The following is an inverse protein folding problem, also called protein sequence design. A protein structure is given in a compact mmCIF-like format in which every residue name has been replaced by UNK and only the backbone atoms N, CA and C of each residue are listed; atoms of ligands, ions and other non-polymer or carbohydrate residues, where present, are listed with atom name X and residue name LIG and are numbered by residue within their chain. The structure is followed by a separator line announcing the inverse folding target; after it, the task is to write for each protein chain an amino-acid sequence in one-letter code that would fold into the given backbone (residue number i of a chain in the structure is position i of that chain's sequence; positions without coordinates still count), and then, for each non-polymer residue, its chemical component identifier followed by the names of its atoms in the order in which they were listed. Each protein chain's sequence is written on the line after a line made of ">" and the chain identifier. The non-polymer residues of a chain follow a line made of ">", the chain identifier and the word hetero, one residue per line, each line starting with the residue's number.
data_IF_956295709573
#
_entry.id   IF_956295709573
#
_cell.length_a   1.000
_cell.length_b   1.000
_cell.length_c   1.000
_cell.angle_alpha   90.00
_cell.angle_beta   90.00
_cell.angle_gamma   90.00
#
_symmetry.space_group_name_H-M   'P 1'
#
loop_
_entity.id
_entity.type
_entity.pdbx_description
1 polymer ?
#
# COMPACT_ATOMS: atom_id res chain seq x y z
N UNK A 1 13.74 13.89 -51.61
CA UNK A 1 12.83 14.44 -50.40
C UNK A 1 12.49 13.23 -49.60
N UNK A 2 12.26 12.24 -49.39
CA UNK A 2 12.15 10.79 -48.88
C UNK A 2 12.92 10.89 -47.68
N UNK A 3 14.11 11.66 -47.60
CA UNK A 3 15.18 10.79 -46.43
C UNK A 3 14.56 11.45 -45.15
N UNK A 4 14.21 12.95 -45.35
CA UNK A 4 14.28 14.07 -43.98
C UNK A 4 12.97 13.62 -42.93
N UNK A 5 11.88 13.23 -43.63
CA UNK A 5 10.53 12.68 -43.52
C UNK A 5 10.83 11.60 -42.60
N UNK A 6 11.70 10.10 -43.62
CA UNK A 6 11.95 9.39 -43.03
C UNK A 6 13.11 9.29 -41.46
N UNK A 7 13.59 10.47 -41.36
CA UNK A 7 14.77 10.21 -40.40
C UNK A 7 14.11 10.84 -38.85
N UNK A 8 13.10 11.48 -39.35
CA UNK A 8 11.90 12.44 -38.29
C UNK A 8 11.05 11.23 -37.64
N UNK A 9 10.76 10.41 -38.99
CA UNK A 9 9.92 9.35 -38.03
C UNK A 9 10.29 8.21 -37.28
N UNK A 10 11.29 7.65 -37.86
CA UNK A 10 12.50 6.87 -37.41
C UNK A 10 12.63 7.51 -35.36
N UNK A 11 13.36 8.70 -35.67
CA UNK A 11 13.26 9.82 -34.46
C UNK A 11 12.31 9.34 -33.73
N UNK A 12 11.29 9.74 -34.08
CA UNK A 12 9.67 9.51 -33.21
C UNK A 12 9.71 8.08 -32.76
N UNK A 13 9.50 6.99 -33.29
CA UNK A 13 9.19 5.51 -33.13
C UNK A 13 10.38 5.41 -32.11
N UNK A 14 11.89 6.16 -32.28
CA UNK A 14 13.01 5.73 -31.19
C UNK A 14 12.34 6.02 -29.61
N UNK A 15 11.85 7.23 -29.81
CA UNK A 15 11.68 7.97 -28.65
C UNK A 15 10.65 7.36 -27.98
N UNK A 16 9.92 7.10 -28.74
CA UNK A 16 8.47 5.58 -28.20
C UNK A 16 8.71 4.94 -27.68
N UNK A 17 9.40 3.90 -28.22
CA UNK A 17 9.96 2.49 -27.60
C UNK A 17 10.75 3.15 -26.31
N UNK A 18 11.96 4.03 -26.52
CA UNK A 18 12.47 4.50 -25.24
C UNK A 18 11.03 4.16 -23.77
N UNK A 19 10.37 5.50 -23.71
CA UNK A 19 9.64 5.93 -22.87
C UNK A 19 8.60 4.49 -22.73
N UNK A 20 8.21 3.79 -23.53
CA UNK A 20 7.40 2.23 -23.03
C UNK A 20 8.35 1.33 -22.47
N UNK A 21 10.06 1.29 -22.76
CA UNK A 21 10.24 0.40 -21.73
C UNK A 21 10.90 0.93 -20.60
N UNK A 22 11.22 2.54 -20.49
CA UNK A 22 10.85 3.05 -18.85
C UNK A 22 9.45 2.92 -18.20
N UNK A 23 8.24 2.92 -18.87
CA UNK A 23 6.77 2.80 -18.15
C UNK A 23 7.26 1.17 -17.70
N UNK A 24 8.23 -0.18 -18.73
CA UNK A 24 7.54 -1.66 -18.34
C UNK A 24 8.84 -1.87 -17.14
N UNK A 25 9.67 -1.15 -17.08
CA UNK A 25 10.91 -1.18 -15.63
C UNK A 25 9.94 -0.46 -14.41
N UNK A 26 9.58 0.76 -14.72
CA UNK A 26 8.96 1.00 -13.37
C UNK A 26 7.87 0.62 -13.15
N UNK A 27 6.70 0.19 -13.86
CA UNK A 27 5.67 -1.34 -13.77
C UNK A 27 6.45 -2.40 -12.75
N UNK A 28 7.84 -2.98 -13.54
CA UNK A 28 8.20 -4.31 -12.72
C UNK A 28 8.81 -3.50 -10.79
N UNK A 29 9.31 -2.71 -11.00
CA UNK A 29 9.54 -2.19 -9.46
C UNK A 29 7.89 -2.06 -9.01
N UNK A 30 7.12 -1.51 -9.58
CA UNK A 30 5.89 -1.71 -8.66
C UNK A 30 5.36 -2.92 -8.51
N UNK A 31 5.74 -3.62 -9.29
CA UNK A 31 5.30 -5.28 -8.82
C UNK A 31 5.93 -5.74 -7.74
N UNK A 32 6.87 -5.80 -7.85
CA UNK A 32 7.96 -5.76 -6.68
C UNK A 32 7.63 -5.76 -5.27
N UNK A 33 6.95 -4.29 -5.26
CA UNK A 33 6.90 -3.58 -4.10
C UNK A 33 5.83 -4.08 -3.69
N UNK A 34 4.47 -4.60 -4.75
CA UNK A 34 3.35 -5.02 -3.85
C UNK A 34 3.14 -6.13 -3.09
N UNK A 35 4.06 -7.15 -4.29
CA UNK A 35 4.63 -8.56 -4.10
C UNK A 35 5.18 -8.68 -2.83
N UNK A 36 6.31 -7.63 -2.32
CA UNK A 36 6.76 -7.76 -0.96
C UNK A 36 5.68 -7.24 0.19
N UNK A 37 4.96 -6.63 0.06
CA UNK A 37 3.99 -5.96 1.18
C UNK A 37 2.98 -7.33 1.35
N UNK A 38 2.41 -7.92 0.01
CA UNK A 38 1.37 -8.83 0.39
C UNK A 38 2.18 -10.02 1.04
N UNK A 39 3.19 -10.37 0.79
CA UNK A 39 4.19 -11.60 1.32
C UNK A 39 4.40 -11.08 3.30
N UNK A 40 4.50 -9.96 3.13
CA UNK A 40 4.89 -9.18 4.88
C UNK A 40 3.11 -9.04 5.67
N UNK A 41 2.17 -8.79 4.78
CA UNK A 41 0.56 -9.12 5.28
C UNK A 41 0.80 -10.47 5.72
N UNK A 42 1.12 -11.04 4.77
CA UNK A 42 0.90 -12.71 4.62
C UNK A 42 1.24 -13.31 5.83
N UNK A 43 2.60 -13.03 6.08
CA UNK A 43 3.64 -13.40 6.95
C UNK A 43 3.12 -12.87 8.68
N UNK A 44 2.94 -11.70 9.06
CA UNK A 44 2.17 -10.78 9.74
C UNK A 44 0.66 -12.03 10.33
N UNK A 45 -0.61 -12.18 9.31
CA UNK A 45 -1.19 -13.01 9.72
C UNK A 45 -1.40 -13.76 10.03
N UNK A 46 0.02 -14.86 9.45
CA UNK A 46 -0.01 -15.85 9.70
C UNK A 46 1.18 -16.55 11.33
N UNK A 47 1.74 -15.31 11.46
CA UNK A 47 2.43 -15.48 12.84
C UNK A 47 1.44 -14.90 14.17
N UNK A 48 0.83 -14.05 14.16
CA UNK A 48 -0.44 -13.98 14.50
C UNK A 48 -1.78 -14.75 14.96
N UNK A 49 -2.28 -15.85 13.74
CA UNK A 49 -2.71 -17.13 13.91
C UNK A 49 -1.98 -18.10 14.72
N UNK A 50 -0.79 -18.12 14.98
CA UNK A 50 -0.17 -19.14 15.65
C UNK A 50 0.11 -19.02 16.60
N UNK A 51 0.17 -18.05 17.26
CA UNK A 51 -0.21 -17.31 18.97
C UNK A 51 -1.60 -17.66 18.71
N UNK A 52 -2.29 -17.76 18.18
CA UNK A 52 -3.67 -17.91 18.44
C UNK A 52 -4.19 -19.27 18.95
N UNK A 53 -3.17 -19.94 17.90
CA UNK A 53 -3.95 -21.71 17.76
C UNK A 53 -3.11 -22.47 18.95
N UNK A 54 -1.95 -21.96 20.21
CA UNK A 54 -1.40 -22.28 21.35
C UNK A 54 -2.63 -21.78 22.30
N UNK A 55 -3.12 -21.11 22.29
CA UNK A 55 -4.19 -20.47 23.03
C UNK A 55 -5.51 -21.49 23.23
N UNK A 56 -5.92 -22.25 24.08
CA UNK A 56 -7.23 -23.20 24.13
C UNK A 56 -7.86 -22.46 24.20
N UNK A 57 -9.35 -22.70 24.10
CA UNK A 57 -10.63 -22.91 24.74
C UNK A 57 -11.10 -21.02 24.96
N UNK A 58 -11.08 -20.10 23.75
CA UNK A 58 -12.33 -19.28 24.52
C UNK A 58 -13.03 -18.85 22.79
N UNK A 59 -14.16 -18.61 23.66
CA UNK A 59 -15.45 -18.25 22.80
C UNK A 59 -15.48 -16.66 22.36
N UNK A 60 -14.88 -16.78 20.95
CA UNK A 60 -14.98 -15.86 20.21
C UNK A 60 -15.60 -14.14 19.96
N UNK A 61 -17.16 -14.68 20.37
CA UNK A 61 -18.92 -14.27 20.55
C UNK A 61 -18.40 -13.59 21.97
N UNK A 62 -17.86 -14.32 22.86
CA UNK A 62 -17.96 -13.16 24.02
C UNK A 62 -17.21 -12.84 24.31
N UNK A 63 -15.72 -12.91 23.93
CA UNK A 63 -14.48 -12.26 23.47
C UNK A 63 -15.36 -10.73 23.61
N UNK A 64 -16.14 -10.51 21.92
CA UNK A 64 -16.10 -9.28 21.57
C UNK A 64 -17.36 -8.70 22.35
N UNK A 65 -18.05 -8.94 23.13
CA UNK A 65 -19.28 -7.77 23.79
C UNK A 65 -17.94 -7.54 25.04
N UNK A 66 -16.86 -8.33 25.86
CA UNK A 66 -16.80 -7.82 26.70
C UNK A 66 -15.61 -7.00 26.30
N UNK A 67 -15.62 -6.50 25.18
CA UNK A 67 -13.90 -5.84 24.81
C UNK A 67 -14.20 -4.19 24.88
N UNK A 68 -15.75 -4.35 24.71
CA UNK A 68 -16.16 -2.72 23.82
C UNK A 68 -16.29 -2.00 25.53
N UNK A 69 -16.10 -2.71 26.46
CA UNK A 69 -16.57 -2.31 28.09
C UNK A 69 -15.56 -1.98 29.28
N UNK A 70 -14.81 -2.27 28.62
CA UNK A 70 -13.26 -2.43 30.15
C UNK A 70 -12.38 -1.36 29.89
N UNK A 71 -12.06 -0.95 31.44
CA UNK A 71 -10.65 -0.54 31.64
C UNK A 71 -9.34 -1.27 31.69
N UNK A 72 -8.59 -1.13 30.62
CA UNK A 72 -7.66 -1.88 30.67
C UNK A 72 -6.46 -2.17 31.37
N UNK A 73 -6.21 -1.13 31.83
CA UNK A 73 -5.41 -0.54 33.03
C UNK A 73 -5.63 -1.07 34.20
N UNK A 74 -6.58 -1.07 34.73
CA UNK A 74 -7.31 -1.38 36.00
C UNK A 74 -7.22 -3.06 36.02
N UNK A 75 -7.40 -3.52 35.20
CA UNK A 75 -7.49 -4.92 34.85
C UNK A 75 -6.43 -5.99 35.07
N UNK A 76 -5.45 -5.32 34.00
CA UNK A 76 -3.88 -5.86 33.74
C UNK A 76 -3.34 -6.08 35.67
N UNK A 77 -3.79 -5.05 36.63
CA UNK A 77 -3.07 -4.92 37.64
C UNK A 77 -3.84 -6.17 38.91
N UNK A 78 -5.46 -6.01 38.37
CA UNK A 78 -6.09 -6.87 39.09
C UNK A 78 -5.84 -8.45 38.53
N UNK A 79 -5.65 -8.73 37.58
CA UNK A 79 -5.02 -10.05 36.88
C UNK A 79 -3.68 -10.65 37.10
N UNK A 80 -2.60 -9.36 37.16
CA UNK A 80 -1.61 -9.78 37.63
C UNK A 80 -1.51 -10.30 39.33
N UNK A 81 -2.30 -9.73 40.01
CA UNK A 81 -1.98 -9.63 41.16
C UNK A 81 -3.04 -11.03 41.65
N UNK A 82 -4.29 -11.75 40.97
CA UNK A 82 -4.45 -13.23 41.15
C UNK A 82 -3.22 -14.31 40.64
N UNK A 83 -2.73 -13.92 39.76
CA UNK A 83 -1.67 -14.66 39.28
C UNK A 83 -0.76 -14.99 40.20
N UNK A 84 0.20 -13.60 40.64
CA UNK A 84 1.38 -13.75 41.68
C UNK A 84 0.35 -14.14 42.86
N UNK A 85 -0.74 -13.96 43.52
CA UNK A 85 -1.12 -14.91 44.91
C UNK A 85 -1.50 -16.26 44.86
N UNK A 86 -1.38 -17.02 42.81
CA UNK A 86 -1.99 -17.62 42.92
C UNK A 86 -3.33 -18.17 43.53
N UNK A 87 -3.99 -17.58 43.06
CA UNK A 87 -5.72 -17.65 43.90
C UNK A 87 -6.21 -18.33 42.50
N UNK A 88 -7.19 -19.11 42.51
CA UNK A 88 -7.43 -19.88 41.22
C UNK A 88 -9.18 -20.17 41.86
N UNK A 89 -9.58 -19.08 42.87
CA UNK A 89 -11.32 -18.95 42.86
C UNK A 89 -11.87 -18.91 41.64
N UNK A 90 -12.89 -19.26 41.78
CA UNK A 90 -14.20 -18.97 40.44
C UNK A 90 -13.78 -17.59 40.71
N UNK A 91 -13.88 -16.45 41.10
CA UNK A 91 -14.21 -15.40 40.95
C UNK A 91 -12.35 -14.77 39.84
N UNK A 92 -11.25 -15.61 40.41
CA UNK A 92 -9.98 -15.13 39.73
C UNK A 92 -9.96 -15.89 38.50
N UNK A 93 -10.13 -16.70 38.26
CA UNK A 93 -10.64 -17.70 36.99
C UNK A 93 -11.45 -16.70 36.27
N UNK A 94 -12.81 -16.38 36.70
CA UNK A 94 -13.67 -15.46 35.62
C UNK A 94 -12.89 -14.41 35.38
N UNK A 95 -11.91 -13.44 35.97
CA UNK A 95 -10.96 -12.69 35.73
C UNK A 95 -9.53 -12.53 34.80
N UNK A 96 -9.17 -13.55 35.00
CA UNK A 96 -8.16 -14.33 34.23
C UNK A 96 -8.58 -14.56 32.82
N UNK A 97 -9.86 -14.95 32.38
CA UNK A 97 -10.33 -15.34 31.46
C UNK A 97 -11.16 -13.89 30.93
N UNK A 98 -11.43 -12.99 31.19
CA UNK A 98 -11.96 -11.58 31.00
C UNK A 98 -10.34 -10.87 30.49
N UNK A 99 -9.12 -11.12 31.42
CA UNK A 99 -7.65 -10.54 31.15
C UNK A 99 -7.40 -10.84 29.52
N UNK A 100 -7.46 -11.97 29.42
CA UNK A 100 -6.98 -13.29 28.24
C UNK A 100 -7.68 -12.33 27.18
N UNK A 101 -9.64 -12.11 27.44
CA UNK A 101 -10.17 -11.88 26.06
C UNK A 101 -9.88 -10.17 25.99
N UNK A 102 -9.57 -9.88 26.85
CA UNK A 102 -8.71 -7.87 26.59
C UNK A 102 -7.44 -8.48 25.74
N UNK A 103 -7.08 -9.09 25.79
CA UNK A 103 -5.80 -8.70 25.33
C UNK A 103 -5.73 -9.44 23.86
N UNK A 104 -6.54 -10.30 23.45
CA UNK A 104 -6.89 -10.62 22.28
C UNK A 104 -7.70 -9.83 21.42
N UNK A 105 -8.47 -8.42 22.06
CA UNK A 105 -8.81 -7.71 21.11
C UNK A 105 -7.65 -6.64 21.29
N UNK A 106 -6.43 -6.12 22.05
CA UNK A 106 -5.71 -4.93 21.31
C UNK A 106 -4.49 -5.94 20.56
N UNK A 107 -4.23 -7.61 20.80
CA UNK A 107 -3.45 -8.00 19.79
C UNK A 107 -3.98 -7.86 18.47
N UNK A 108 -5.63 -7.82 17.90
CA UNK A 108 -6.45 -7.44 17.05
C UNK A 108 -6.14 -6.10 16.35
N UNK A 109 -6.24 -4.97 17.43
CA UNK A 109 -6.07 -3.72 17.18
C UNK A 109 -4.11 -3.35 16.92
N UNK A 110 -3.15 -4.30 17.43
CA UNK A 110 -1.82 -4.12 17.02
C UNK A 110 -1.88 -4.46 15.63
N UNK A 111 -2.11 -5.64 15.22
CA UNK A 111 -2.25 -6.60 14.39
C UNK A 111 -2.54 -5.66 12.92
N UNK A 112 -3.65 -4.69 13.11
CA UNK A 112 -4.81 -3.99 12.12
C UNK A 112 -3.62 -2.71 11.72
N UNK A 113 -3.17 -2.19 13.31
CA UNK A 113 -2.01 -1.34 12.79
C UNK A 113 -0.76 -1.80 12.22
N UNK A 114 0.11 -2.66 12.51
CA UNK A 114 1.11 -3.40 11.95
C UNK A 114 1.22 -3.25 10.32
N UNK A 115 -0.31 -3.84 10.20
CA UNK A 115 -0.29 -4.29 8.41
C UNK A 115 -0.93 -2.85 8.06
N UNK A 116 -1.38 -2.13 8.20
CA UNK A 116 -1.55 -0.43 7.96
C UNK A 116 -0.27 -0.03 7.67
N UNK A 117 0.63 -0.37 8.47
CA UNK A 117 1.65 0.55 8.48
C UNK A 117 2.57 -0.54 7.35
N UNK A 118 2.38 -1.15 7.19
CA UNK A 118 3.00 -2.34 6.04
C UNK A 118 2.43 -1.67 4.41
N UNK A 119 1.09 -1.65 4.38
CA UNK A 119 0.11 -0.97 3.41
C UNK A 119 0.91 0.65 3.13
N UNK A 120 0.59 1.13 4.34
CA UNK A 120 1.30 2.61 4.01
C UNK A 120 2.24 2.70 3.52
N UNK A 121 3.82 2.24 4.03
CA UNK A 121 4.91 2.16 3.67
C UNK A 121 5.09 1.69 1.87
N UNK A 122 4.64 0.70 1.35
CA UNK A 122 4.04 0.11 0.41
C UNK A 122 3.45 1.03 -0.71
N UNK A 123 3.08 2.06 -0.14
CA UNK A 123 2.54 2.72 -0.98
C UNK A 123 3.31 4.05 -1.17
N UNK A 124 3.68 4.43 -0.41
CA UNK A 124 4.96 5.47 -0.31
C UNK A 124 6.04 5.20 -1.08
N UNK A 125 6.71 3.53 -0.65
CA UNK A 125 7.29 3.23 -1.71
C UNK A 125 7.26 3.62 -3.76
N UNK A 126 5.87 3.04 -3.79
CA UNK A 126 5.04 3.38 -5.02
C UNK A 126 5.16 4.80 -5.51
N UNK A 127 4.62 5.63 -4.85
CA UNK A 127 4.82 7.09 -4.68
C UNK A 127 6.08 7.36 -5.21
N UNK A 128 6.97 7.47 -4.69
CA UNK A 128 8.10 7.77 -4.94
C UNK A 128 8.87 7.36 -6.41
N UNK A 129 8.35 6.06 -6.60
CA UNK A 129 8.69 5.28 -8.50
C UNK A 129 7.91 6.34 -9.21
N UNK A 130 6.63 6.78 -9.26
CA UNK A 130 5.51 7.11 -9.83
C UNK A 130 6.01 8.40 -9.95
N UNK A 131 6.55 9.07 -8.91
CA UNK A 131 6.91 10.57 -9.05
C UNK A 131 8.51 10.89 -9.71
N UNK A 132 9.33 10.40 -9.54
CA UNK A 132 10.69 10.10 -10.21
C UNK A 132 10.59 9.96 -11.75
N UNK A 133 9.77 8.83 -11.99
CA UNK A 133 9.24 8.54 -13.22
C UNK A 133 8.81 9.93 -14.17
N UNK A 134 7.67 10.34 -13.67
CA UNK A 134 7.02 11.32 -13.75
C UNK A 134 7.93 12.40 -13.87
N UNK A 135 8.50 12.67 -13.22
CA UNK A 135 9.64 13.71 -13.80
C UNK A 135 10.90 13.40 -14.48
N UNK A 136 11.41 12.38 -14.50
CA UNK A 136 12.76 12.12 -15.68
C UNK A 136 11.41 11.98 -16.77
N UNK A 137 10.20 11.35 -17.37
CA UNK A 137 9.28 11.86 -18.39
C UNK A 137 9.17 13.26 -18.93
N UNK A 138 9.00 14.09 -18.01
CA UNK A 138 9.18 15.82 -18.50
C UNK A 138 10.47 16.10 -18.68
N UNK A 139 11.68 15.71 -18.46
CA UNK A 139 12.81 15.72 -18.84
C UNK A 139 13.09 15.50 -19.72
N UNK A 140 13.21 14.18 -20.00
CA UNK A 140 13.86 13.38 -21.46
C UNK A 140 12.62 14.01 -22.45
N UNK A 141 11.26 14.18 -22.16
CA UNK A 141 10.29 15.28 -23.68
C UNK A 141 10.98 16.46 -23.97
N UNK A 142 11.68 17.20 -22.73
CA UNK A 142 12.37 18.63 -22.85
C UNK A 142 13.19 18.56 -23.87
N UNK A 143 13.77 17.63 -23.23
CA UNK A 143 15.19 17.34 -23.91
C UNK A 143 15.41 16.91 -25.16
N UNK A 144 14.17 15.63 -25.71
CA UNK A 144 14.11 15.77 -26.69
C UNK A 144 13.63 16.56 -27.72
N UNK A 145 12.36 17.44 -27.29
CA UNK A 145 12.31 18.65 -28.04
C UNK A 145 13.47 19.96 -28.49
N UNK A 146 14.14 20.16 -27.36
CA UNK A 146 15.10 21.15 -27.57
C UNK A 146 16.18 20.51 -28.19
N UNK A 147 16.53 19.56 -28.96
CA UNK A 147 17.73 18.68 -29.41
C UNK A 147 17.10 18.76 -30.73
N UNK A 148 15.27 18.69 -31.49
CA UNK A 148 14.91 19.16 -32.70
C UNK A 148 14.84 20.47 -32.89
N UNK A 149 14.50 21.38 -31.49
CA UNK A 149 14.66 22.77 -31.97
C UNK A 149 15.59 23.87 -32.05
N UNK A 150 16.94 22.92 -32.29
CA UNK A 150 18.62 23.53 -31.97
C UNK A 150 18.26 24.21 -30.61
N UNK A 151 17.65 24.54 -29.74
CA UNK A 151 17.51 25.60 -28.88
C UNK A 151 17.55 25.16 -27.42
N UNK A 152 18.69 25.48 -26.59
CA UNK A 152 19.57 24.91 -25.47
C UNK A 152 18.40 25.47 -24.00
N UNK A 153 17.43 24.03 -24.08
CA UNK A 153 16.09 24.56 -23.01
C UNK A 153 16.86 24.50 -21.30
N UNK A 154 16.90 25.59 -20.89
CA UNK A 154 16.95 25.54 -19.28
C UNK A 154 15.67 25.21 -18.71
N UNK A 155 15.68 23.88 -18.34
CA UNK A 155 14.58 23.40 -17.48
C UNK A 155 14.37 23.65 -16.18
N UNK A 156 13.56 24.41 -15.86
CA UNK A 156 13.41 24.63 -14.04
C UNK A 156 12.89 23.33 -13.69
N UNK A 157 13.33 23.16 -12.07
CA UNK A 157 13.00 22.18 -11.31
C UNK A 157 11.34 22.42 -10.74
N UNK A 158 11.26 23.70 -11.17
CA UNK A 158 9.83 24.29 -10.50
C UNK A 158 8.41 24.35 -11.62
N UNK A 159 9.08 24.33 -12.89
CA UNK A 159 8.67 23.32 -14.06
C UNK A 159 7.95 22.26 -14.27
N UNK A 160 8.84 21.50 -13.77
CA UNK A 160 8.65 20.22 -13.73
C UNK A 160 7.54 19.93 -12.71
N UNK A 161 8.30 19.95 -11.61
CA UNK A 161 7.18 19.68 -10.31
C UNK A 161 5.84 20.80 -10.51
N UNK A 162 5.74 21.95 -11.56
CA UNK A 162 4.43 22.35 -11.66
C UNK A 162 3.55 21.31 -12.91
N UNK A 163 4.00 20.61 -13.93
CA UNK A 163 3.33 19.95 -14.58
C UNK A 163 3.20 18.39 -14.12
N UNK A 164 4.41 18.10 -13.30
CA UNK A 164 3.99 16.72 -12.30
C UNK A 164 2.64 16.77 -11.46
N UNK A 165 2.55 17.74 -10.68
CA UNK A 165 1.54 17.93 -9.43
C UNK A 165 0.23 18.37 -10.16
N UNK A 166 0.33 18.72 -11.63
CA UNK A 166 -1.06 19.72 -11.96
C UNK A 166 -2.01 18.67 -12.19
N UNK A 167 -3.64 18.72 -11.31
CA UNK A 167 -4.45 17.74 -11.20
C UNK A 167 -4.99 17.58 -12.98
N UNK A 168 -5.42 16.73 -12.79
CA UNK A 168 -5.88 15.92 -14.50
C UNK A 168 -7.30 15.54 -13.75
N UNK A 169 -8.49 16.58 -14.16
CA UNK A 169 -9.44 17.01 -13.53
C UNK A 169 -9.76 16.79 -11.83
N UNK A 170 -10.27 16.60 -10.70
CA UNK A 170 -10.69 16.91 -9.37
C UNK A 170 -9.45 16.34 -8.82
N UNK A 171 -8.30 15.83 -9.29
CA UNK A 171 -7.85 14.76 -8.20
C UNK A 171 -6.16 15.13 -8.60
N UNK A 172 -5.04 15.27 -7.66
CA UNK A 172 -3.86 14.87 -8.97
C UNK A 172 -3.34 13.45 -8.91
N UNK A 173 -2.51 12.84 -9.36
CA UNK A 173 -2.03 11.26 -8.97
C UNK A 173 -1.71 11.11 -7.99
N UNK A 174 -1.02 11.76 -7.34
CA UNK A 174 -0.64 10.92 -5.83
C UNK A 174 -1.88 10.64 -4.77
N UNK A 175 -2.97 12.18 -4.81
CA UNK A 175 -4.12 12.02 -4.09
C UNK A 175 -5.18 10.44 -4.61
N UNK A 176 -5.01 10.57 -5.57
CA UNK A 176 -5.75 9.03 -6.65
C UNK A 176 -4.94 7.74 -6.05
N UNK A 177 -3.50 7.68 -6.05
CA UNK A 177 -2.68 6.23 -5.43
C UNK A 177 -3.04 6.43 -3.81
N UNK A 178 -3.42 7.51 -3.39
CA UNK A 178 -3.57 7.22 -1.74
C UNK A 178 -5.28 6.48 -1.85
N UNK A 179 -6.11 7.09 -2.67
CA UNK A 179 -7.31 6.80 -2.27
C UNK A 179 -7.53 4.90 -2.51
N UNK A 180 -6.22 4.15 -3.28
CA UNK A 180 -6.15 3.42 -3.68
C UNK A 180 -5.84 2.42 -2.22
N UNK A 181 -5.07 2.90 -2.14
CA UNK A 181 -4.67 2.82 -0.48
C UNK A 181 -5.48 2.42 0.59
N UNK A 182 -6.51 3.26 0.86
CA UNK A 182 -7.26 3.38 1.68
C UNK A 182 -8.29 2.40 1.90
N UNK A 183 -8.46 1.65 0.80
CA UNK A 183 -9.34 0.51 -0.06
C UNK A 183 -8.79 -0.82 0.30
N UNK A 184 -7.46 -0.91 -0.16
CA UNK A 184 -6.61 -1.83 0.26
C UNK A 184 -6.37 -2.39 1.87
N UNK A 185 -6.29 -1.21 2.68
CA UNK A 185 -6.26 -1.03 4.00
C UNK A 185 -7.51 -1.50 4.88
N UNK A 186 -8.76 -0.97 4.78
CA UNK A 186 -9.90 -1.82 4.94
C UNK A 186 -10.10 -3.06 4.61
N UNK A 187 -10.03 -3.66 3.58
CA UNK A 187 -9.63 -5.19 3.43
C UNK A 187 -8.36 -5.85 4.34
N UNK A 188 -7.68 -5.59 4.54
CA UNK A 188 -6.50 -6.27 5.06
C UNK A 188 -7.00 -5.83 6.66
N UNK A 189 -7.58 -4.81 7.67
CA UNK A 189 -8.14 -4.80 8.83
C UNK A 189 -9.21 -5.58 9.16
N UNK A 190 -9.92 -5.95 8.13
CA UNK A 190 -11.22 -6.97 8.12
C UNK A 190 -10.69 -8.12 8.30
N UNK A 191 -9.69 -8.84 7.19
CA UNK A 191 -8.90 -10.15 7.26
C UNK A 191 -8.12 -10.27 8.86
N UNK A 192 -7.28 -9.16 9.29
CA UNK A 192 -7.25 -9.13 10.35
C UNK A 192 -8.17 -9.20 11.51
N UNK A 193 -9.53 -8.65 11.57
CA UNK A 193 -10.46 -9.34 12.37
C UNK A 193 -11.08 -10.49 12.13
N UNK A 194 -11.13 -10.97 11.04
CA UNK A 194 -11.62 -12.72 11.24
C UNK A 194 -10.36 -13.37 11.56
N UNK A 195 -8.97 -13.26 10.88
CA UNK A 195 -7.77 -13.81 12.30
C UNK A 195 -8.19 -13.77 13.50
N UNK A 196 -8.54 -12.68 14.06
CA UNK A 196 -7.95 -12.49 15.36
C UNK A 196 -9.48 -12.66 16.39
N UNK A 197 -10.56 -12.41 15.61
CA UNK A 197 -11.82 -12.54 16.80
C UNK A 197 -12.26 -13.97 16.23
N UNK A 198 -12.58 -15.01 14.89
CA UNK A 198 -13.26 -15.62 14.52
C UNK A 198 -12.46 -17.04 14.43
N UNK A 199 -10.95 -16.70 14.44
CA UNK A 199 -10.05 -17.76 14.30
C UNK A 199 -10.05 -18.40 12.96
N UNK A 200 -10.19 -17.73 11.79
CA UNK A 200 -9.89 -18.37 10.75
C UNK A 200 -8.65 -18.42 10.23
N UNK A 201 -8.45 -19.61 9.50
CA UNK A 201 -6.93 -19.58 8.67
C UNK A 201 -6.96 -18.96 7.68
N UNK A 202 -5.04 -18.34 8.23
CA UNK A 202 -5.02 -17.18 6.85
C UNK A 202 -5.02 -17.90 5.85
N UNK A 203 -4.72 -18.76 5.19
CA UNK A 203 -5.00 -19.71 3.96
C UNK A 203 -6.54 -19.40 3.07
N UNK A 204 -7.46 -19.15 4.08
CA UNK A 204 -8.75 -18.99 3.52
C UNK A 204 -8.28 -17.39 2.82
N UNK A 205 -7.85 -16.49 2.96
CA UNK A 205 -7.61 -15.49 2.27
C UNK A 205 -6.67 -15.13 1.29
N UNK A 206 -6.21 -16.25 1.17
CA UNK A 206 -4.78 -16.31 -0.37
C UNK A 206 -5.77 -15.78 -1.51
N UNK A 207 -6.75 -16.60 -1.91
CA UNK A 207 -7.21 -16.22 -3.06
C UNK A 207 -7.84 -14.81 -3.23
N UNK A 208 -8.48 -13.40 -2.14
CA UNK A 208 -8.57 -12.43 -1.80
C UNK A 208 -7.53 -11.65 -2.14
N UNK A 209 -6.75 -12.18 -1.07
CA UNK A 209 -4.97 -11.33 -1.07
C UNK A 209 -4.51 -11.46 -2.82
N UNK A 210 -4.44 -12.53 -3.49
CA UNK A 210 -3.91 -12.63 -4.49
C UNK A 210 -4.86 -11.72 -5.88
N UNK A 211 -6.08 -11.61 -5.67
CA UNK A 211 -7.24 -10.46 -6.40
C UNK A 211 -6.82 -9.20 -6.10
N UNK A 212 -6.64 -8.70 -4.73
CA UNK A 212 -5.58 -7.78 -4.04
C UNK A 212 -4.70 -7.31 -4.96
N UNK A 213 -3.77 -7.89 -4.79
CA UNK A 213 -2.23 -7.81 -5.49
C UNK A 213 -2.41 -7.48 -7.05
N UNK A 214 -3.45 -8.02 -7.64
CA UNK A 214 -3.67 -8.02 -9.32
C UNK A 214 -4.20 -6.88 -9.18
N UNK A 215 -5.36 -6.13 -8.60
CA UNK A 215 -5.52 -5.12 -8.43
C UNK A 215 -5.16 -3.65 -8.13
N UNK A 216 -4.01 -3.84 -7.31
CA UNK A 216 -3.28 -2.50 -7.03
C UNK A 216 -1.92 -2.70 -7.94
N UNK A 217 -1.46 -3.90 -8.76
CA UNK A 217 -0.63 -3.78 -9.62
C UNK A 217 -1.26 -2.90 -10.71
N UNK A 218 -2.58 -3.32 -10.94
CA UNK A 218 -3.13 -2.69 -12.61
C UNK A 218 -3.67 -1.37 -12.17
N UNK A 219 -4.01 -0.92 -10.86
CA UNK A 219 -4.35 0.61 -11.23
C UNK A 219 -3.13 0.97 -10.65
N UNK A 220 -2.21 1.20 -9.70
CA UNK A 220 -1.06 1.90 -10.25
C UNK A 220 -0.16 1.48 -11.40
N UNK A 221 -0.29 1.02 -12.28
CA UNK A 221 0.20 0.68 -13.59
C UNK A 221 -0.71 1.68 -14.64
N UNK A 222 -1.59 1.18 -14.28
CA UNK A 222 -2.63 2.51 -15.39
C UNK A 222 -2.79 4.10 -14.69
N UNK A 223 -2.54 4.10 -13.73
CA UNK A 223 -1.64 5.21 -12.95
C UNK A 223 -0.57 6.42 -13.74
N UNK A 224 0.14 5.36 -13.66
CA UNK A 224 1.28 5.59 -14.02
C UNK A 224 2.00 5.79 -15.21
N UNK A 225 0.45 5.02 -16.57
CA UNK A 225 1.08 5.04 -17.79
C UNK A 225 0.12 6.35 -18.55
N UNK A 226 -1.19 6.47 -17.99
CA UNK A 226 -1.81 7.87 -18.32
C UNK A 226 -1.52 9.37 -17.56
N UNK A 227 -0.83 9.02 -16.28
CA UNK A 227 0.03 10.19 -16.00
C UNK A 227 1.46 10.63 -16.55
N UNK A 228 2.06 9.63 -16.90
CA UNK A 228 3.29 10.06 -18.12
C UNK A 228 3.52 10.67 -19.86
N UNK A 229 1.77 9.65 -20.15
CA UNK A 229 1.03 10.25 -21.26
C UNK A 229 0.98 11.91 -21.03
N UNK A 230 0.06 12.14 -19.85
CA UNK A 230 0.44 13.31 -19.84
C UNK A 230 1.27 14.48 -19.55
N UNK A 231 2.11 14.18 -18.39
CA UNK A 231 3.30 14.89 -18.36
C UNK A 231 4.05 15.20 -19.80
N UNK A 232 4.43 14.06 -21.17
CA UNK A 232 4.46 14.46 -21.74
C UNK A 232 4.30 15.77 -22.83
N UNK A 233 2.43 15.09 -22.65
CA UNK A 233 1.81 15.94 -23.35
C UNK A 233 1.95 17.70 -22.64
N UNK A 234 1.74 18.03 -21.46
CA UNK A 234 2.04 19.20 -20.70
C UNK A 234 3.11 20.12 -21.07
N UNK A 235 4.15 18.78 -21.33
CA UNK A 235 6.01 19.68 -21.00
C UNK A 235 5.99 19.80 -23.02
N UNK A 236 5.46 19.09 -23.53
CA UNK A 236 5.29 19.60 -25.31
C UNK A 236 4.65 21.02 -24.98
N UNK A 237 3.90 21.88 -24.40
CA UNK A 237 2.93 22.87 -24.78
C UNK A 237 4.23 23.85 -24.35
N UNK A 238 5.23 23.60 -23.77
CA UNK A 238 5.83 24.79 -22.95
C UNK A 238 6.93 25.58 -23.96
N UNK A 239 6.63 24.74 -25.11
CA UNK A 239 7.81 25.77 -26.36
C UNK A 239 6.21 25.86 -27.22
#
# INVERSE_FOLDING_TARGET
>A
MSNLSDYWLERAQQAIQSETLEDAAKVAEIERIVAMMIADIYKNLLAYYGKLATAEGIDWREAKKIANAFDVEAFQMQAKAYVENKDFSEKANKALKRYNTTMYVNREQLLKQELGLIVTKAYAEQEKVVNHHLQDSVTRTLKHQSGILGADVHVKQSDVEAIVYSNFGKLNWSERLWNNQDELRKDVERMASHVMLRGRHPYEFVPEIRKKQQQTVANTKRLLITEAARVQTEAQKLH
#
